data_IF_455154725375
#
_entry.id   IF_455154725375
#
_cell.length_a   1.000
_cell.length_b   1.000
_cell.length_c   1.000
_cell.angle_alpha   90.00
_cell.angle_beta   90.00
_cell.angle_gamma   90.00
#
_symmetry.space_group_name_H-M   'P 1'
#
loop_
_entity.id
_entity.type
_entity.pdbx_description
1 polymer ?
#
# COMPACT_ATOMS: atom_id res chain seq x y z
N UNK A 1 -11.95 22.23 17.14
CA UNK A 1 -10.98 21.55 16.49
C UNK A 1 -11.07 21.59 15.54
N UNK A 2 -10.16 22.25 14.42
CA UNK A 2 -10.66 22.66 12.60
C UNK A 2 -9.56 21.35 12.07
N UNK A 3 -10.15 21.10 11.06
CA UNK A 3 -9.35 20.28 9.79
C UNK A 3 -9.10 21.51 9.08
N UNK A 4 -7.33 21.34 8.87
CA UNK A 4 -6.39 22.20 7.87
C UNK A 4 -6.19 21.54 6.69
N UNK A 5 -6.12 22.03 5.39
CA UNK A 5 -5.73 21.58 4.02
C UNK A 5 -3.93 21.98 4.06
N UNK A 6 -3.60 21.05 3.55
CA UNK A 6 -1.94 21.68 3.13
C UNK A 6 -1.69 20.70 1.46
N UNK A 7 -1.25 21.58 1.08
CA UNK A 7 -0.50 20.83 -0.09
C UNK A 7 1.13 20.96 -0.35
N UNK A 8 1.50 21.19 0.59
CA UNK A 8 3.28 21.13 1.08
C UNK A 8 3.11 21.08 2.45
N UNK A 9 4.23 20.55 2.99
CA UNK A 9 4.34 20.46 4.40
C UNK A 9 6.00 20.78 4.63
N UNK A 10 6.17 21.86 5.47
CA UNK A 10 7.28 22.56 6.09
C UNK A 10 8.29 21.26 6.93
N UNK A 11 9.51 21.99 7.62
CA UNK A 11 10.14 20.70 8.28
C UNK A 11 10.02 20.57 9.56
N UNK A 12 9.03 21.57 10.41
CA UNK A 12 8.39 21.13 11.24
C UNK A 12 7.27 20.36 11.45
N UNK A 13 6.46 20.63 10.28
CA UNK A 13 4.96 19.37 9.88
C UNK A 13 5.49 18.33 9.71
N UNK A 14 6.57 18.30 8.99
CA UNK A 14 6.70 17.08 8.34
C UNK A 14 7.55 15.85 9.03
N UNK A 15 7.91 16.71 10.13
CA UNK A 15 8.73 16.32 12.12
C UNK A 15 7.38 15.66 12.64
N UNK A 16 6.07 16.64 12.80
CA UNK A 16 4.92 16.62 13.30
C UNK A 16 4.01 15.23 12.90
N UNK A 17 4.36 15.24 11.48
CA UNK A 17 3.76 13.99 11.24
C UNK A 17 4.02 12.62 11.06
N UNK A 18 5.19 12.50 10.95
CA UNK A 18 5.97 11.52 11.44
C UNK A 18 5.92 11.42 12.70
N UNK A 19 6.35 11.90 14.25
CA UNK A 19 5.81 11.90 15.42
C UNK A 19 4.44 10.47 14.99
N UNK A 20 3.21 11.44 14.70
CA UNK A 20 1.96 11.01 14.77
C UNK A 20 1.94 9.54 14.05
N UNK A 21 2.82 9.26 12.86
CA UNK A 21 3.24 7.80 12.44
C UNK A 21 3.67 6.97 13.17
N UNK A 22 5.07 7.02 13.87
CA UNK A 22 5.79 6.52 14.60
C UNK A 22 4.82 5.93 15.85
N UNK A 23 3.91 6.75 16.48
CA UNK A 23 3.09 6.50 17.36
C UNK A 23 2.04 5.71 16.97
N UNK A 24 1.87 5.72 16.10
CA UNK A 24 0.49 4.92 15.65
C UNK A 24 1.50 3.60 15.12
N UNK A 25 2.13 3.52 14.62
CA UNK A 25 2.86 2.34 13.86
C UNK A 25 3.31 1.15 15.40
N UNK A 26 3.84 1.97 16.00
CA UNK A 26 3.97 1.50 17.57
C UNK A 26 2.49 0.56 18.37
N UNK A 27 1.74 1.36 18.36
CA UNK A 27 0.45 0.70 18.67
C UNK A 27 0.07 -0.16 18.02
N UNK A 28 -0.17 -0.27 16.62
CA UNK A 28 -0.57 -0.82 15.51
C UNK A 28 0.17 -2.00 15.42
N UNK A 29 1.55 -2.25 15.76
CA UNK A 29 2.68 -3.21 15.69
C UNK A 29 2.54 -3.10 13.94
N UNK A 30 2.78 -1.90 13.09
CA UNK A 30 2.74 -1.96 12.02
C UNK A 30 4.16 -0.95 11.76
N UNK A 31 4.83 -0.94 10.33
CA UNK A 31 5.93 0.01 9.85
C UNK A 31 5.62 0.72 8.37
N UNK A 32 4.59 1.37 8.47
CA UNK A 32 4.59 2.48 7.75
C UNK A 32 5.43 3.09 7.46
N UNK A 33 5.55 3.11 5.92
CA UNK A 33 6.82 4.24 5.48
C UNK A 33 6.62 5.70 6.22
N UNK A 34 7.64 6.59 6.54
CA UNK A 34 7.38 7.75 6.57
C UNK A 34 7.88 8.76 5.57
N UNK A 35 7.56 8.18 4.78
CA UNK A 35 7.79 8.75 3.05
C UNK A 35 6.71 9.65 3.10
N UNK A 36 6.69 11.25 2.97
CA UNK A 36 5.47 11.83 3.23
C UNK A 36 5.84 12.50 1.39
N UNK A 37 5.65 11.66 0.48
CA UNK A 37 5.46 12.17 -1.23
C UNK A 37 4.06 11.68 -1.27
N UNK A 38 3.10 13.07 -0.80
CA UNK A 38 1.83 12.68 -1.50
C UNK A 38 0.90 14.46 -1.85
N UNK A 39 0.30 14.80 -2.72
CA UNK A 39 -0.62 15.50 -3.34
C UNK A 39 -1.17 16.73 -2.47
N UNK A 40 -1.94 15.70 -1.54
CA UNK A 40 -2.38 16.82 0.12
C UNK A 40 -2.32 16.00 0.94
N UNK A 41 -2.51 16.54 2.25
CA UNK A 41 -2.52 16.45 3.92
C UNK A 41 -3.99 17.18 4.12
N UNK A 42 -4.38 16.69 5.02
CA UNK A 42 -5.50 17.19 5.54
C UNK A 42 -4.80 17.03 7.07
N UNK A 43 -5.18 17.84 8.16
CA UNK A 43 -4.85 17.51 9.89
C UNK A 43 -5.56 17.84 10.65
N UNK A 44 -5.42 17.74 11.75
CA UNK A 44 -5.95 18.38 13.60
C UNK A 44 -4.81 18.20 13.98
N UNK A 45 -4.69 19.43 14.11
CA UNK A 45 -3.92 19.96 15.42
C UNK A 45 -4.12 19.98 16.74
N UNK A 46 -2.87 19.42 17.91
CA UNK A 46 -3.71 19.22 19.43
C UNK A 46 -3.41 20.97 19.73
N UNK A 47 -4.26 22.06 19.71
CA UNK A 47 -4.52 23.04 20.19
C UNK A 47 -4.07 23.29 21.54
N UNK A 48 -4.85 22.29 22.55
CA UNK A 48 -4.94 22.31 23.74
C UNK A 48 -3.91 21.71 23.83
N UNK A 49 -2.46 21.49 24.14
CA UNK A 49 -1.13 20.21 24.79
C UNK A 49 -0.97 20.43 25.99
N UNK A 50 -1.84 21.13 26.61
CA UNK A 50 -1.34 21.64 28.55
C UNK A 50 -2.73 20.75 29.10
N UNK A 51 -3.64 20.66 27.99
CA UNK A 51 -4.84 20.16 28.79
C UNK A 51 -5.25 19.04 28.70
N UNK A 52 -4.89 18.38 26.98
CA UNK A 52 -5.52 17.07 26.55
C UNK A 52 -3.97 15.83 27.44
N UNK A 53 -3.01 16.37 27.90
CA UNK A 53 -1.57 15.86 28.52
C UNK A 53 -0.89 15.16 27.11
N UNK A 54 -0.93 15.04 26.11
CA UNK A 54 -0.87 14.86 24.81
C UNK A 54 0.70 15.50 24.40
N UNK A 55 1.71 14.96 23.66
CA UNK A 55 2.42 15.68 23.71
C UNK A 55 2.74 15.98 22.33
N UNK A 56 2.46 14.89 21.13
CA UNK A 56 1.76 15.34 20.02
C UNK A 56 1.37 16.27 19.60
N UNK A 57 2.00 17.09 18.05
CA UNK A 57 1.51 18.32 17.70
C UNK A 57 0.42 17.70 17.01
N UNK A 58 0.10 16.68 16.53
CA UNK A 58 -1.31 16.34 15.55
C UNK A 58 -1.98 15.08 15.98
N UNK A 59 -3.48 15.05 16.25
CA UNK A 59 -4.28 14.61 16.60
C UNK A 59 -4.43 13.38 15.85
N UNK A 60 -4.83 14.08 14.38
CA UNK A 60 -5.36 13.14 13.32
C UNK A 60 -4.59 13.64 12.07
N UNK A 61 -4.05 12.87 11.10
CA UNK A 61 -3.79 13.48 9.72
C UNK A 61 -4.42 12.10 8.66
N UNK A 62 -4.64 13.24 7.22
CA UNK A 62 -4.94 12.46 6.20
C UNK A 62 -4.15 12.80 5.15
N UNK A 63 -3.24 11.71 4.28
CA UNK A 63 -2.77 12.11 3.20
C UNK A 63 -3.03 11.50 2.11
N UNK A 64 -3.12 11.83 0.99
CA UNK A 64 -3.44 11.26 -0.38
C UNK A 64 -2.58 11.81 -1.77
N UNK A 65 -2.83 10.79 -2.29
CA UNK A 65 -2.60 11.02 -4.01
C UNK A 65 -3.06 10.52 -5.13
N UNK A 66 -3.18 11.22 -6.29
CA UNK A 66 -3.73 11.24 -7.37
C UNK A 66 -3.46 9.59 -8.09
N UNK A 67 -4.00 9.00 -8.00
CA UNK A 67 -3.52 7.31 -8.68
C UNK A 67 -3.61 7.77 -10.07
N UNK A 68 -3.10 7.27 -10.61
CA UNK A 68 -3.10 7.72 -12.36
C UNK A 68 -3.84 6.79 -13.13
N UNK A 69 -4.67 6.46 -13.07
CA UNK A 69 -5.86 5.62 -13.53
C UNK A 69 -6.87 6.53 -13.00
N UNK A 70 -8.25 5.87 -14.03
CA UNK A 70 -9.47 6.31 -13.35
C UNK A 70 -10.09 5.16 -13.86
N UNK A 71 -10.83 4.98 -12.69
CA UNK A 71 -12.25 4.02 -12.73
C UNK A 71 -13.94 4.62 -12.85
N UNK A 72 -14.33 4.24 -13.80
CA UNK A 72 -15.76 4.52 -14.12
C UNK A 72 -15.82 5.73 -14.85
N UNK A 73 -15.11 6.58 -15.26
CA UNK A 73 -14.31 7.98 -15.50
C UNK A 73 -14.20 8.74 -15.24
N UNK A 74 -13.81 8.33 -13.65
CA UNK A 74 -13.56 9.20 -12.08
C UNK A 74 -11.86 8.92 -11.78
N UNK A 75 -11.05 10.16 -11.27
CA UNK A 75 -9.76 10.03 -11.11
C UNK A 75 -10.23 9.15 -9.63
N UNK A 76 -9.28 8.37 -9.39
CA UNK A 76 -8.69 7.83 -8.04
C UNK A 76 -7.26 8.63 -7.15
N UNK A 77 -8.06 8.76 -5.85
CA UNK A 77 -7.20 9.04 -5.09
C UNK A 77 -7.31 7.96 -4.06
N UNK A 78 -5.92 7.91 -3.51
CA UNK A 78 -5.34 6.92 -2.70
C UNK A 78 -5.06 7.63 -1.26
N UNK A 79 -5.81 7.35 -0.45
CA UNK A 79 -5.70 8.07 0.91
C UNK A 79 -5.42 6.85 2.17
N UNK A 80 -4.30 7.59 3.12
CA UNK A 80 -4.10 6.83 4.25
C UNK A 80 -4.34 8.10 5.54
N UNK A 81 -4.28 7.17 6.53
CA UNK A 81 -5.16 8.05 7.80
C UNK A 81 -4.45 7.02 9.24
N UNK A 82 -3.77 8.70 9.92
CA UNK A 82 -3.30 8.49 11.28
C UNK A 82 -4.22 8.81 12.31
N UNK A 83 -4.74 8.32 13.29
CA UNK A 83 -5.53 9.57 14.36
C UNK A 83 -5.03 8.59 15.36
N UNK A 84 -4.14 9.71 16.71
CA UNK A 84 -3.60 9.57 17.39
C UNK A 84 -4.19 7.97 18.76
N UNK A 85 -3.79 7.46 19.35
CA UNK A 85 -4.10 6.24 19.56
C UNK A 85 -5.24 6.37 21.02
N UNK A 86 -4.79 7.36 21.49
CA UNK A 86 -5.97 8.18 22.52
C UNK A 86 -6.96 8.54 22.25
N UNK A 87 -7.18 8.96 20.48
CA UNK A 87 -8.30 10.24 20.32
C UNK A 87 -8.88 9.18 19.20
N UNK A 88 -8.69 8.02 19.14
CA UNK A 88 -9.13 7.01 18.64
C UNK A 88 -11.29 6.84 19.39
N UNK A 89 -12.30 6.57 17.95
CA UNK A 89 -13.02 6.84 18.33
C UNK A 89 -14.07 7.89 18.91
N UNK A 90 -13.01 9.62 18.53
CA UNK A 90 -13.84 10.41 19.06
C UNK A 90 -14.44 11.57 17.74
N UNK A 91 -14.36 10.44 16.51
CA UNK A 91 -14.97 11.52 15.34
C UNK A 91 -14.08 11.87 14.55
N UNK A 92 -12.63 11.74 14.84
CA UNK A 92 -11.68 12.45 13.95
C UNK A 92 -11.09 11.74 12.49
N UNK A 93 -11.73 10.96 12.40
CA UNK A 93 -11.14 10.41 10.89
C UNK A 93 -12.56 10.87 10.30
N UNK A 94 -14.12 10.72 10.49
CA UNK A 94 -15.02 11.68 10.18
C UNK A 94 -14.45 13.51 9.67
N UNK A 95 -14.18 13.24 10.38
CA UNK A 95 -14.07 14.91 10.04
C UNK A 95 -13.08 15.09 9.09
N UNK A 96 -12.19 14.51 9.42
CA UNK A 96 -10.91 14.47 7.78
C UNK A 96 -11.67 13.77 6.56
N UNK A 97 -12.57 12.75 7.21
CA UNK A 97 -13.26 12.55 5.57
C UNK A 97 -14.24 13.41 5.40
N UNK A 98 -15.04 13.69 5.82
CA UNK A 98 -15.84 14.80 5.25
C UNK A 98 -15.32 16.20 4.74
N UNK A 99 -14.33 16.32 5.06
CA UNK A 99 -13.56 17.32 4.70
C UNK A 99 -12.81 17.17 2.97
N UNK A 100 -12.57 15.81 3.31
CA UNK A 100 -11.81 15.38 1.91
C UNK A 100 -12.99 15.19 1.22
N UNK A 101 -14.40 14.47 1.41
CA UNK A 101 -15.20 14.30 0.30
C UNK A 101 -16.12 15.88 -0.37
N UNK A 102 -15.42 17.02 0.72
CA UNK A 102 -15.95 17.85 0.03
C UNK A 102 -15.44 18.96 -0.68
N UNK A 103 -14.14 18.52 -1.11
CA UNK A 103 -13.14 18.90 -1.89
C UNK A 103 -12.98 18.13 -2.81
N UNK A 104 -13.06 17.18 -2.67
CA UNK A 104 -13.01 16.10 -4.07
C UNK A 104 -14.92 15.31 -4.30
N UNK A 105 -15.43 15.77 -4.50
CA UNK A 105 -16.83 15.08 -5.15
C UNK A 105 -16.53 14.11 -6.52
N UNK A 106 -16.04 14.87 -7.05
CA UNK A 106 -16.08 14.18 -8.70
C UNK A 106 -14.84 13.11 -8.90
N UNK A 107 -14.07 12.84 -7.60
CA UNK A 107 -12.77 11.32 -7.62
C UNK A 107 -13.43 10.21 -7.20
N UNK A 108 -12.83 9.09 -7.48
CA UNK A 108 -13.32 8.35 -6.65
C UNK A 108 -11.88 7.82 -4.98
N UNK A 109 -12.28 8.05 -4.19
CA UNK A 109 -11.60 7.75 -2.64
C UNK A 109 -11.29 6.11 -2.63
N UNK A 110 -10.11 5.94 -2.20
CA UNK A 110 -9.84 4.48 -1.95
C UNK A 110 -9.04 4.65 -0.32
N UNK A 111 -9.19 4.27 0.97
CA UNK A 111 -8.47 4.42 1.76
C UNK A 111 -7.46 2.91 1.57
N UNK A 112 -5.95 2.79 1.92
CA UNK A 112 -5.21 2.46 1.91
C UNK A 112 -4.77 1.78 3.62
N UNK A 113 -4.60 0.95 4.31
CA UNK A 113 -3.63 0.76 5.12
C UNK A 113 -2.69 -1.02 4.98
N UNK A 114 -1.97 -0.71 5.70
CA UNK A 114 -1.26 -2.07 6.51
C UNK A 114 -2.24 -2.87 6.97
N UNK A 115 -2.23 -4.11 6.63
CA UNK A 115 -2.47 -5.07 7.65
C UNK A 115 -4.06 -5.45 7.54
N UNK A 116 -3.76 -6.82 7.45
CA UNK A 116 -4.40 -8.13 8.11
C UNK A 116 -6.28 -7.96 7.99
N UNK A 117 -6.88 -6.75 8.32
CA UNK A 117 -7.51 -6.83 8.54
C UNK A 117 -8.88 -6.81 7.71
N UNK A 118 -9.79 -7.86 7.14
CA UNK A 118 -10.49 -7.52 5.76
C UNK A 118 -11.58 -6.12 6.06
N UNK A 119 -11.77 -5.67 7.34
CA UNK A 119 -12.88 -4.65 7.56
C UNK A 119 -11.59 -3.63 8.47
N UNK A 120 -11.87 -2.72 7.51
CA UNK A 120 -11.67 -0.88 8.36
C UNK A 120 -13.09 -0.03 8.12
N UNK A 121 -13.33 0.36 9.51
CA UNK A 121 -14.12 1.05 10.01
C UNK A 121 -15.80 0.25 9.18
N UNK A 122 -16.19 1.11 8.53
CA UNK A 122 -17.35 0.57 7.31
C UNK A 122 -17.34 0.14 6.14
N UNK A 123 -16.14 0.81 5.59
CA UNK A 123 -15.85 0.86 4.42
C UNK A 123 -15.34 -1.01 3.66
N UNK A 124 -15.99 -1.57 2.55
CA UNK A 124 -16.30 -2.44 2.06
C UNK A 124 -14.21 -2.45 1.44
N UNK A 125 -13.86 -3.81 2.21
CA UNK A 125 -12.62 -4.28 1.17
C UNK A 125 -12.68 -4.98 -0.39
N UNK A 126 -12.00 -3.88 -1.10
CA UNK A 126 -11.11 -4.28 -2.40
C UNK A 126 -10.63 -5.01 -2.02
N UNK A 127 -9.27 -5.02 -2.34
CA UNK A 127 -8.07 -6.21 -2.32
C UNK A 127 -7.39 -5.78 -1.02
N UNK A 128 -6.24 -6.85 -1.65
CA UNK A 128 -5.24 -6.20 -0.89
C UNK A 128 -3.74 -7.01 -1.96
N UNK A 129 -2.32 -5.89 -1.91
CA UNK A 129 -1.33 -5.80 -2.86
C UNK A 129 -0.64 -7.35 -1.72
N UNK A 130 -0.24 -7.77 -1.69
CA UNK A 130 0.90 -9.15 -1.25
C UNK A 130 2.16 -8.74 -1.58
N UNK A 131 3.61 -8.05 -0.24
CA UNK A 131 4.91 -8.35 -0.55
C UNK A 131 4.99 -9.49 -0.33
N UNK A 132 5.56 -10.32 -1.33
CA UNK A 132 6.43 -11.26 -1.56
C UNK A 132 8.05 -11.75 -1.89
N UNK A 133 8.53 -12.47 -0.56
CA UNK A 133 10.03 -12.76 -0.54
C UNK A 133 10.15 -14.13 -0.92
N UNK A 134 11.30 -14.42 -1.72
CA UNK A 134 12.05 -15.86 -1.42
C UNK A 134 13.41 -15.60 -1.01
N UNK A 135 14.21 -16.26 -0.39
CA UNK A 135 15.38 -16.17 0.12
C UNK A 135 15.99 -17.61 -1.43
N UNK A 136 17.21 -17.00 -1.42
CA UNK A 136 17.89 -17.92 -2.71
C UNK A 136 19.56 -18.40 -1.91
N UNK A 137 19.16 -19.74 -2.30
CA UNK A 137 20.51 -20.77 -1.57
C UNK A 137 20.48 -21.89 -2.89
N UNK A 138 21.87 -21.21 -3.50
CA UNK A 138 22.81 -20.62 -3.46
C UNK A 138 22.30 -18.74 -4.06
N UNK A 139 23.00 -18.09 -3.79
CA UNK A 139 22.85 -16.79 -4.06
C UNK A 139 23.19 -16.83 -5.43
N UNK A 140 21.98 -16.19 -6.48
CA UNK A 140 22.41 -15.80 -7.66
C UNK A 140 23.39 -14.54 -7.83
N UNK A 141 23.21 -14.80 -9.58
CA UNK A 141 23.78 -13.83 -10.50
C UNK A 141 22.74 -12.77 -11.15
N UNK A 142 22.69 -11.63 -11.51
CA UNK A 142 21.75 -10.98 -11.87
C UNK A 142 20.70 -11.78 -13.21
N UNK A 143 19.69 -11.92 -13.50
CA UNK A 143 19.39 -13.06 -14.43
C UNK A 143 19.33 -12.26 -15.75
N UNK A 144 19.60 -10.83 -15.94
CA UNK A 144 19.44 -10.02 -16.91
C UNK A 144 18.12 -8.97 -16.53
N UNK A 145 17.61 -8.01 -17.30
CA UNK A 145 16.50 -6.99 -17.25
C UNK A 145 15.23 -7.66 -17.41
N UNK A 146 15.34 -8.76 -18.16
CA UNK A 146 13.84 -9.52 -19.11
C UNK A 146 14.39 -10.76 -19.61
N UNK A 147 13.91 -12.02 -19.35
CA UNK A 147 13.90 -13.12 -19.83
C UNK A 147 12.74 -13.62 -21.04
N UNK A 148 12.90 -13.86 -21.94
CA UNK A 148 11.96 -13.70 -22.94
C UNK A 148 11.85 -15.59 -23.39
N UNK A 149 10.75 -16.16 -23.48
CA UNK A 149 10.27 -17.76 -23.75
C UNK A 149 9.43 -17.60 -25.18
N UNK A 150 9.33 -18.62 -25.64
CA UNK A 150 8.64 -18.90 -26.57
C UNK A 150 6.81 -18.95 -26.04
N UNK A 151 6.40 -18.95 -24.76
CA UNK A 151 5.52 -18.52 -24.14
C UNK A 151 5.25 -17.77 -23.03
N UNK A 152 5.70 -17.01 -22.87
CA UNK A 152 5.55 -15.81 -21.84
C UNK A 152 7.30 -15.00 -21.52
N UNK A 153 7.06 -14.39 -20.76
CA UNK A 153 8.40 -13.34 -20.29
C UNK A 153 8.52 -13.14 -18.78
N UNK A 154 9.35 -12.85 -18.03
CA UNK A 154 9.84 -11.98 -17.25
C UNK A 154 10.78 -10.83 -16.80
N UNK A 155 10.25 -9.89 -16.10
CA UNK A 155 11.28 -8.91 -15.90
C UNK A 155 11.12 -8.62 -14.53
N UNK A 156 13.33 -8.14 -14.38
CA UNK A 156 14.27 -8.05 -13.41
C UNK A 156 14.50 -6.80 -12.98
N UNK A 157 14.69 -6.34 -12.22
CA UNK A 157 15.22 -5.04 -11.73
C UNK A 157 16.52 -5.25 -10.08
N UNK A 158 17.22 -5.14 -10.04
CA UNK A 158 17.99 -4.50 -8.92
C UNK A 158 17.06 -3.62 -7.91
N UNK A 159 16.74 -4.52 -6.59
CA UNK A 159 15.84 -3.84 -5.65
C UNK A 159 16.99 -2.69 -4.79
N UNK A 160 17.85 -3.52 -4.23
CA UNK A 160 19.60 -3.24 -3.85
C UNK A 160 20.60 -3.81 -3.95
N UNK A 161 21.36 -3.84 -3.18
CA UNK A 161 22.46 -4.78 -3.44
C UNK A 161 22.50 -6.16 -3.54
N UNK A 162 22.02 -6.93 -2.90
CA UNK A 162 21.60 -8.12 -2.48
C UNK A 162 19.75 -8.65 -3.06
N UNK A 163 18.93 -8.07 -3.60
CA UNK A 163 17.72 -8.22 -3.63
C UNK A 163 17.38 -7.78 -5.13
N UNK A 164 16.25 -8.50 -5.51
CA UNK A 164 16.14 -8.38 -7.05
C UNK A 164 14.74 -8.38 -6.78
N UNK A 165 14.31 -7.30 -7.65
CA UNK A 165 12.48 -7.06 -8.10
C UNK A 165 12.05 -7.55 -8.79
N UNK A 166 11.34 -8.90 -9.01
CA UNK A 166 10.51 -9.42 -10.10
C UNK A 166 9.17 -9.02 -10.20
N UNK A 167 9.14 -8.77 -11.96
CA UNK A 167 8.09 -8.00 -12.32
C UNK A 167 7.34 -8.66 -13.79
N UNK A 168 6.34 -7.94 -13.84
CA UNK A 168 5.63 -8.37 -15.68
C UNK A 168 5.70 -9.95 -15.87
N UNK A 169 5.44 -10.83 -15.27
CA UNK A 169 5.50 -12.50 -15.36
C UNK A 169 4.53 -12.27 -16.16
N UNK A 170 4.96 -12.74 -17.02
CA UNK A 170 3.38 -13.23 -18.04
C UNK A 170 3.72 -14.59 -18.88
N UNK A 171 2.61 -15.02 -18.81
CA UNK A 171 2.41 -16.59 -19.91
C UNK A 171 1.30 -16.03 -20.40
N UNK A 172 1.73 -16.33 -22.12
CA UNK A 172 0.03 -16.31 -23.36
C UNK A 172 -0.74 -17.13 -22.82
N UNK A 173 -1.48 -16.51 -23.13
CA UNK A 173 -3.28 -17.34 -22.78
C UNK A 173 -3.31 -18.91 -23.58
N UNK A 174 -2.72 -19.11 -24.51
CA UNK A 174 -2.74 -20.67 -24.99
C UNK A 174 -1.81 -21.59 -24.44
N UNK A 175 -0.59 -20.88 -23.64
CA UNK A 175 0.12 -21.61 -22.83
C UNK A 175 -0.14 -21.86 -21.23
N UNK A 176 -1.42 -21.12 -20.46
CA UNK A 176 -1.67 -21.11 -19.32
C UNK A 176 -2.45 -21.97 -18.75
N UNK A 177 -2.48 -22.53 -17.48
CA UNK A 177 -2.35 -24.12 -16.95
C UNK A 177 -1.52 -25.19 -17.12
N UNK A 178 -0.58 -24.57 -18.01
CA UNK A 178 0.75 -25.54 -18.36
C UNK A 178 1.69 -26.13 -18.20
N UNK A 179 1.97 -25.67 -16.38
CA UNK A 179 2.88 -25.26 -15.92
C UNK A 179 4.01 -24.42 -16.06
N UNK A 180 3.81 -23.77 -17.61
CA UNK A 180 4.92 -22.48 -18.13
C UNK A 180 5.07 -21.29 -17.13
N UNK A 181 4.44 -20.50 -15.97
CA UNK A 181 5.23 -19.57 -15.37
C UNK A 181 5.51 -20.15 -14.43
N UNK A 182 5.69 -21.79 -14.08
CA UNK A 182 6.76 -22.49 -13.07
C UNK A 182 8.00 -22.52 -13.42
N UNK A 183 7.43 -22.72 -15.04
CA UNK A 183 9.33 -23.29 -15.98
C UNK A 183 9.96 -22.08 -15.91
N UNK A 184 9.38 -20.55 -16.22
CA UNK A 184 9.59 -19.38 -16.03
C UNK A 184 10.89 -19.38 -14.89
N UNK A 185 10.23 -19.27 -13.96
CA UNK A 185 10.90 -18.79 -12.58
C UNK A 185 11.92 -19.91 -12.30
N UNK A 186 11.62 -21.07 -12.45
CA UNK A 186 12.71 -21.86 -11.96
C UNK A 186 13.56 -22.05 -12.84
N UNK A 187 13.64 -21.14 -14.14
CA UNK A 187 14.60 -21.32 -15.04
C UNK A 187 15.62 -19.90 -14.90
N UNK A 188 15.12 -19.21 -13.95
CA UNK A 188 15.67 -17.83 -14.05
C UNK A 188 16.44 -17.93 -12.94
N UNK A 189 15.52 -18.52 -11.31
CA UNK A 189 15.79 -18.56 -10.18
C UNK A 189 16.94 -19.89 -9.99
N UNK A 190 16.65 -20.74 -10.14
CA UNK A 190 17.13 -22.45 -9.83
C UNK A 190 18.72 -22.36 -10.86
N UNK A 191 18.79 -21.97 -12.11
CA UNK A 191 19.28 -22.32 -12.92
C UNK A 191 20.05 -21.37 -13.33
N UNK A 192 20.20 -20.17 -12.90
CA UNK A 192 20.96 -18.59 -12.90
C UNK A 192 22.13 -19.29 -11.98
N UNK A 193 23.53 -18.37 -12.79
CA UNK A 193 24.85 -18.31 -12.32
C UNK A 193 25.15 -18.01 -10.76
N UNK A 194 25.83 -18.51 -10.14
CA UNK A 194 26.20 -18.11 -8.85
C UNK A 194 26.61 -16.49 -8.81
N UNK A 195 26.26 -15.66 -7.77
CA UNK A 195 26.04 -14.46 -7.70
C UNK A 195 25.85 -13.49 -6.11
N UNK A 196 25.61 -12.51 -5.95
CA UNK A 196 25.27 -11.85 -4.94
C UNK A 196 23.88 -11.61 -4.55
N UNK A 197 22.80 -11.74 -5.38
CA UNK A 197 21.67 -11.46 -4.88
C UNK A 197 21.08 -12.77 -4.05
N UNK A 198 21.22 -12.65 -2.75
CA UNK A 198 20.15 -13.75 -1.96
C UNK A 198 19.00 -13.75 -2.26
N UNK A 199 17.93 -12.62 -2.28
CA UNK A 199 16.60 -12.46 -1.99
C UNK A 199 15.92 -12.26 -3.69
N UNK A 200 14.94 -12.62 -4.00
CA UNK A 200 13.98 -12.19 -4.82
C UNK A 200 12.27 -11.59 -3.70
N UNK A 201 11.90 -10.25 -4.47
CA UNK A 201 10.76 -9.88 -3.85
C UNK A 201 10.07 -9.60 -5.09
N UNK A 202 8.69 -9.41 -4.66
CA UNK A 202 7.43 -9.15 -5.97
C UNK A 202 6.28 -8.53 -4.91
N UNK A 203 5.58 -7.42 -6.00
CA UNK A 203 4.02 -7.76 -5.66
C UNK A 203 3.18 -8.28 -6.21
N UNK A 204 1.75 -8.61 -5.76
CA UNK A 204 1.00 -9.45 -6.33
C UNK A 204 -0.13 -8.94 -5.76
N UNK A 205 -1.46 -8.29 -6.14
CA UNK A 205 -2.96 -8.39 -6.14
C UNK A 205 -3.55 -9.98 -5.58
N UNK A 206 -4.14 -9.81 -4.75
CA UNK A 206 -4.71 -10.47 -3.93
C UNK A 206 -5.97 -11.14 -4.68
N UNK A 207 -6.57 -10.63 -5.42
CA UNK A 207 -7.49 -11.17 -6.82
C UNK A 207 -6.82 -11.78 -8.01
N UNK A 208 -5.35 -12.19 -7.79
CA UNK A 208 -4.79 -12.62 -8.73
C UNK A 208 -4.04 -14.03 -7.94
N UNK A 209 -5.74 -14.83 -8.01
CA UNK A 209 -5.32 -16.25 -7.35
C UNK A 209 -4.19 -17.04 -7.77
N UNK A 210 -4.07 -17.16 -9.29
CA UNK A 210 -3.26 -17.89 -10.17
C UNK A 210 -1.84 -17.25 -9.87
N UNK A 211 -1.24 -15.99 -9.83
CA UNK A 211 0.03 -15.93 -9.37
C UNK A 211 0.09 -16.12 -8.50
N UNK A 212 -0.66 -15.78 -7.35
CA UNK A 212 -0.50 -16.04 -5.51
C UNK A 212 -0.09 -17.73 -5.41
N UNK A 213 -1.03 -18.40 -6.43
CA UNK A 213 -0.95 -20.03 -5.92
C UNK A 213 0.90 -20.39 -6.85
N UNK A 214 0.73 -19.63 -7.80
CA UNK A 214 2.31 -20.01 -8.28
C UNK A 214 3.40 -19.51 -7.05
N UNK A 215 3.53 -18.28 -6.93
CA UNK A 215 4.23 -18.01 -5.89
C UNK A 215 4.40 -18.77 -5.11
N UNK A 216 3.54 -19.12 -3.89
CA UNK A 216 3.02 -19.59 -2.90
C UNK A 216 4.26 -21.45 -3.08
N UNK A 217 3.42 -21.82 -4.01
CA UNK A 217 4.28 -22.96 -4.40
C UNK A 217 5.73 -23.08 -5.26
N UNK A 218 6.11 -21.80 -5.44
CA UNK A 218 7.84 -21.60 -5.91
C UNK A 218 8.53 -21.16 -4.26
N UNK A 219 7.80 -21.27 -2.99
CA UNK A 219 8.22 -21.01 -1.88
C UNK A 219 8.56 -19.86 -1.36
N UNK A 220 7.95 -18.66 -2.59
CA UNK A 220 7.66 -17.28 -1.94
C UNK A 220 7.22 -17.06 -0.32
N UNK A 221 7.20 -16.18 0.35
CA UNK A 221 6.13 -15.96 1.83
C UNK A 221 5.71 -14.48 1.30
N UNK A 222 4.60 -14.71 1.97
CA UNK A 222 4.06 -13.21 2.33
C UNK A 222 5.28 -12.10 3.89
N UNK A 223 5.78 -11.56 3.45
CA UNK A 223 6.28 -10.61 4.16
C UNK A 223 5.54 -9.38 4.62
N UNK A 224 4.83 -8.62 4.08
CA UNK A 224 3.75 -7.51 4.28
C UNK A 224 2.73 -7.70 3.29
N UNK A 225 1.70 -6.47 3.40
CA UNK A 225 0.75 -6.17 3.11
C UNK A 225 -0.15 -5.06 3.02
N UNK A 226 -0.99 -4.75 2.04
CA UNK A 226 -1.57 -3.46 1.97
C UNK A 226 -2.70 -3.53 1.40
N UNK A 227 -4.00 -3.16 2.28
CA UNK A 227 -4.96 -3.65 1.95
C UNK A 227 -5.60 -2.05 1.95
N UNK A 228 -6.81 -2.35 0.84
CA UNK A 228 -7.33 -1.05 -0.12
C UNK A 228 -8.83 -1.32 0.53
N UNK A 229 -9.69 -0.37 0.60
CA UNK A 229 -11.10 0.00 0.92
C UNK A 229 -11.79 1.16 -0.08
N UNK A 230 -13.07 0.38 -0.09
CA UNK A 230 -14.05 1.33 -1.05
C UNK A 230 -14.16 2.51 0.05
N UNK A 231 -13.21 4.04 0.08
CA UNK A 231 -13.51 4.97 0.62
C UNK A 231 -14.92 5.96 -0.06
N UNK A 232 -16.01 5.58 -0.92
CA UNK A 232 -16.74 6.04 -1.05
C UNK A 232 -18.38 6.61 -0.17
N UNK A 233 -18.68 7.82 0.12
CA UNK A 233 -19.71 8.01 0.94
C UNK A 233 -20.93 7.14 0.71
N UNK A 234 -20.97 6.51 1.61
CA UNK A 234 -22.51 5.71 1.26
C UNK A 234 -23.54 6.94 2.06
N UNK A 235 -24.48 7.47 1.02
CA UNK A 235 -25.65 7.86 1.12
C UNK A 235 -26.48 6.97 1.61
N UNK A 236 -27.56 7.45 3.20
CA UNK A 236 -28.69 6.68 3.55
C UNK A 236 -29.54 6.41 2.55
N UNK A 237 -30.42 5.86 2.12
CA UNK A 237 -31.82 6.06 1.90
C UNK A 237 -32.66 7.13 2.18
N UNK A 238 -32.68 7.58 3.02
CA UNK A 238 -33.07 9.01 4.15
C UNK A 238 -32.21 10.25 3.06
N UNK A 239 -31.35 10.10 2.43
CA UNK A 239 -30.74 11.67 2.16
C UNK A 239 -29.41 11.85 2.72
N UNK A 240 -29.57 11.93 4.08
CA UNK A 240 -28.39 11.92 4.85
C UNK A 240 -27.67 10.87 4.96
N UNK A 241 -26.10 11.48 4.84
CA UNK A 241 -24.80 11.09 4.87
C UNK A 241 -24.58 10.29 6.00
N UNK A 242 -23.92 9.01 5.98
CA UNK A 242 -23.53 8.51 7.05
C UNK A 242 -21.76 8.91 7.28
#
# INVERSE_FOLDING_TARGET
>A
MDVQLQLDLNEEEERGFKDLILLCNKEDETDYDMGLDYDFFYSIRNEEKKESGLKEEYLAILMGYKLGEQEEGKDILLCTVFVHPFMRGQGLFTMLSESLYDDFREQRIRFMRKNKEESFLHFPYLYSEYFLEKTLEPPIAFPGERRSYPFGEVYFSAYNEKSLYLYGLMVENRFRRQGKGEAILRDCLEKSEAGVYEKVILQVDSRNKAAMKLYMKMDFEIKDSLSYYDGERKRRKDGKDI
#
